data_IF_555669694891
#
_entry.id   IF_555669694891
#
_cell.length_a   1.000
_cell.length_b   1.000
_cell.length_c   1.000
_cell.angle_alpha   90.00
_cell.angle_beta   90.00
_cell.angle_gamma   90.00
#
_symmetry.space_group_name_H-M   'P 1'
#
loop_
_entity.id
_entity.type
_entity.pdbx_description
1 polymer ?
#
# COMPACT_ATOMS: atom_id res chain seq x y z
N UNK A 1 -2.17 -2.94 -22.57
CA UNK A 1 -1.20 -1.78 -22.21
C UNK A 1 -1.10 -0.82 -21.00
N UNK A 2 -2.12 0.31 -20.39
CA UNK A 2 -2.25 1.10 -20.00
C UNK A 2 -2.12 0.43 -18.35
N UNK A 3 -3.36 -0.89 -17.98
CA UNK A 3 -2.53 -1.88 -16.95
C UNK A 3 -1.53 -2.24 -16.50
N UNK A 4 -0.47 -2.39 -17.36
CA UNK A 4 0.80 -2.77 -17.16
C UNK A 4 1.74 -1.87 -16.85
N UNK A 5 1.54 -1.02 -17.55
CA UNK A 5 1.87 0.46 -17.18
C UNK A 5 2.22 0.88 -15.84
N UNK A 6 0.92 0.79 -15.24
CA UNK A 6 0.25 1.57 -13.51
C UNK A 6 0.85 0.44 -12.68
N UNK A 7 1.06 -0.80 -13.65
CA UNK A 7 1.58 -2.13 -12.60
C UNK A 7 3.07 -1.81 -12.33
N UNK A 8 3.76 -1.20 -13.00
CA UNK A 8 4.84 -1.29 -13.09
C UNK A 8 5.46 0.21 -12.48
N UNK A 9 4.92 1.11 -12.26
CA UNK A 9 4.82 2.37 -11.68
C UNK A 9 4.43 2.16 -10.24
N UNK A 10 4.12 0.90 -9.80
CA UNK A 10 4.17 0.59 -8.69
C UNK A 10 5.16 -0.01 -7.96
N UNK A 11 5.95 -0.47 -8.68
CA UNK A 11 7.11 -1.50 -8.20
C UNK A 11 8.07 -0.72 -8.40
N UNK A 12 8.56 0.90 -8.31
CA UNK A 12 9.40 1.51 -8.62
C UNK A 12 10.02 1.27 -7.37
N UNK A 13 9.93 0.83 -6.23
CA UNK A 13 11.05 0.10 -5.45
C UNK A 13 11.99 -1.58 -5.36
N UNK A 14 11.08 -1.88 -6.40
CA UNK A 14 11.97 -3.57 -7.12
C UNK A 14 12.67 -2.63 -8.46
N UNK A 15 12.04 -2.23 -9.27
CA UNK A 15 12.50 -1.74 -10.60
C UNK A 15 14.00 -0.82 -10.39
N UNK A 16 13.70 0.28 -10.00
CA UNK A 16 14.92 0.89 -9.18
C UNK A 16 15.05 1.80 -7.91
N UNK A 17 15.99 0.75 -7.02
CA UNK A 17 15.82 0.91 -5.66
C UNK A 17 16.50 1.96 -5.24
N UNK A 18 17.82 2.51 -6.25
CA UNK A 18 18.97 3.31 -5.59
C UNK A 18 18.48 5.04 -6.21
N UNK A 19 16.31 4.88 -6.56
CA UNK A 19 16.17 6.49 -6.85
C UNK A 19 15.74 7.14 -5.50
N UNK A 20 15.65 8.44 -5.89
CA UNK A 20 15.46 9.57 -5.14
C UNK A 20 14.07 8.65 -4.14
N UNK A 21 13.04 8.78 -5.28
CA UNK A 21 11.90 7.96 -4.26
C UNK A 21 12.15 7.35 -3.18
N UNK A 22 12.11 5.71 -3.89
CA UNK A 22 12.71 4.96 -3.03
C UNK A 22 13.84 5.40 -1.55
N UNK A 23 14.40 6.47 -1.84
CA UNK A 23 14.64 7.09 -0.37
C UNK A 23 14.46 7.81 0.19
N UNK A 24 13.19 8.77 -0.51
CA UNK A 24 12.25 9.15 0.41
C UNK A 24 11.37 8.37 1.10
N UNK A 25 10.93 7.55 1.00
CA UNK A 25 10.28 6.22 0.93
C UNK A 25 11.17 5.65 2.47
N UNK A 26 12.31 5.42 2.91
CA UNK A 26 13.63 5.01 3.06
C UNK A 26 13.67 6.18 3.95
N UNK A 27 13.73 7.66 4.05
CA UNK A 27 13.74 8.33 5.27
C UNK A 27 11.95 8.44 6.01
N UNK A 28 10.86 8.47 5.34
CA UNK A 28 9.63 8.26 5.57
C UNK A 28 9.49 6.92 6.74
N UNK A 29 9.92 5.50 6.49
CA UNK A 29 10.30 4.35 7.85
C UNK A 29 11.01 4.55 8.85
N UNK A 30 12.22 5.21 8.79
CA UNK A 30 12.63 6.18 9.66
C UNK A 30 12.12 6.83 10.63
N UNK A 31 11.45 7.51 10.21
CA UNK A 31 10.51 8.32 11.22
C UNK A 31 9.55 8.12 11.29
N UNK A 32 8.32 7.06 10.98
CA UNK A 32 7.42 5.81 11.55
C UNK A 32 8.40 4.89 12.54
N UNK A 33 9.61 4.41 12.82
CA UNK A 33 10.53 3.70 13.14
C UNK A 33 10.41 4.26 14.51
N UNK A 34 10.67 5.97 14.59
CA UNK A 34 10.83 6.47 15.71
C UNK A 34 9.81 6.94 16.54
N UNK A 35 8.93 7.60 15.61
CA UNK A 35 7.33 7.85 16.23
C UNK A 35 6.47 6.37 16.83
N UNK A 36 6.51 5.38 16.36
CA UNK A 36 5.94 4.40 16.37
C UNK A 36 6.30 3.09 17.16
N UNK A 37 7.71 3.82 18.28
CA UNK A 37 8.50 2.64 18.89
C UNK A 37 7.55 2.34 20.33
N UNK A 38 8.26 1.21 20.79
CA UNK A 38 7.01 0.81 21.45
C UNK A 38 5.42 0.20 20.89
N UNK A 39 5.26 0.59 19.97
CA UNK A 39 3.78 0.08 19.70
C UNK A 39 3.80 -0.75 19.33
N UNK A 40 2.76 -1.91 19.86
CA UNK A 40 2.45 -3.41 19.59
C UNK A 40 2.13 -3.60 18.18
N UNK A 41 1.25 -2.57 17.37
CA UNK A 41 0.71 -2.70 16.12
C UNK A 41 0.75 -1.55 15.00
N UNK A 42 1.54 -1.38 14.30
CA UNK A 42 1.34 -0.29 13.53
C UNK A 42 0.50 0.22 12.65
N UNK A 43 -0.22 0.92 11.79
CA UNK A 43 -1.33 1.77 11.14
C UNK A 43 -0.86 2.86 10.59
N UNK A 44 -0.47 2.77 9.66
CA UNK A 44 -0.09 3.84 8.78
C UNK A 44 -1.09 4.31 7.57
N UNK A 45 -2.14 5.47 7.87
CA UNK A 45 -3.05 6.41 6.85
C UNK A 45 -1.79 7.26 5.84
N UNK A 46 -2.02 6.46 4.34
CA UNK A 46 -1.33 7.46 3.33
C UNK A 46 -2.89 8.11 2.70
N UNK A 47 -3.30 9.23 2.67
CA UNK A 47 -4.41 10.32 2.58
C UNK A 47 -3.63 11.48 1.42
N UNK A 48 -4.68 11.97 0.42
CA UNK A 48 -4.32 13.07 -0.62
C UNK A 48 -5.61 13.84 -0.37
N UNK A 49 -5.11 15.50 -0.64
CA UNK A 49 -5.94 16.29 -0.08
C UNK A 49 -7.32 15.94 -2.24
N UNK A 50 -6.41 15.90 -3.05
CA UNK A 50 -7.19 15.45 -4.33
C UNK A 50 -6.95 14.42 -5.05
N UNK A 51 -7.41 14.07 -6.12
CA UNK A 51 -7.10 12.78 -7.09
C UNK A 51 -6.06 13.09 -7.52
N UNK A 52 -5.27 11.76 -7.90
CA UNK A 52 -4.08 11.77 -9.05
C UNK A 52 -2.89 12.80 -8.22
N UNK A 53 -2.53 12.64 -6.46
CA UNK A 53 -1.38 13.21 -6.50
C UNK A 53 -0.42 12.14 -5.96
N UNK A 54 -1.13 11.14 -6.48
CA UNK A 54 0.18 9.69 -5.97
C UNK A 54 0.30 8.88 -5.03
N UNK A 55 -1.13 8.96 -3.85
CA UNK A 55 -1.22 8.22 -2.64
C UNK A 55 -1.26 6.54 -2.75
N UNK A 56 -2.07 6.05 -3.44
CA UNK A 56 -1.81 4.91 -4.21
C UNK A 56 -0.64 4.30 -4.83
N UNK A 57 0.25 4.98 -5.62
CA UNK A 57 1.81 4.80 -5.35
C UNK A 57 2.43 4.45 -4.33
N UNK A 58 2.29 5.93 -3.28
CA UNK A 58 3.24 5.74 -1.99
C UNK A 58 2.81 4.59 -1.58
N UNK A 59 1.56 4.65 -0.98
CA UNK A 59 1.11 3.39 0.15
C UNK A 59 1.79 1.86 -0.74
N UNK A 60 1.71 1.82 -1.79
CA UNK A 60 1.90 0.37 -2.77
C UNK A 60 3.55 0.38 -2.28
N UNK A 61 4.46 1.36 -2.82
CA UNK A 61 5.57 1.15 -2.70
C UNK A 61 6.18 1.34 -1.11
N UNK A 62 6.02 2.17 -0.21
CA UNK A 62 6.23 1.77 0.79
C UNK A 62 5.80 0.29 1.81
N UNK A 63 4.59 0.36 1.13
CA UNK A 63 4.22 -1.10 2.05
C UNK A 63 5.13 -2.36 1.40
N UNK A 64 5.75 -2.02 0.14
CA UNK A 64 6.82 -3.02 -0.56
C UNK A 64 7.91 -2.37 -0.22
N UNK A 65 8.34 -1.85 0.46
CA UNK A 65 9.63 -1.57 1.34
C UNK A 65 9.90 -2.10 2.64
N UNK A 66 8.57 -1.90 3.44
CA UNK A 66 8.29 -2.44 4.65
C UNK A 66 8.54 -4.07 4.63
N UNK A 67 7.84 -4.62 3.11
CA UNK A 67 7.89 -5.76 3.38
C UNK A 67 9.04 -6.47 3.27
N UNK A 68 9.83 -6.23 2.43
CA UNK A 68 11.42 -6.24 2.19
C UNK A 68 12.16 -5.99 3.00
N UNK A 69 11.91 -5.43 4.32
CA UNK A 69 12.78 -5.06 4.70
C UNK A 69 12.29 -6.49 6.52
N UNK A 70 11.73 -6.93 6.20
CA UNK A 70 11.25 -7.64 6.71
C UNK A 70 9.81 -7.86 7.92
N UNK A 71 9.62 -6.67 7.26
CA UNK A 71 8.28 -6.36 8.13
C UNK A 71 7.00 -7.31 7.66
N UNK A 72 5.84 -7.66 8.91
CA UNK A 72 4.94 -8.38 8.38
C UNK A 72 3.47 -6.63 7.55
N UNK A 73 3.53 -6.65 6.49
CA UNK A 73 2.66 -5.99 5.92
C UNK A 73 0.99 -6.24 5.43
N UNK A 74 0.81 -5.71 5.75
CA UNK A 74 -0.76 -5.54 5.29
C UNK A 74 -0.80 -4.65 4.76
N UNK A 75 -1.19 -4.03 3.49
CA UNK A 75 -1.60 -2.85 2.63
C UNK A 75 -3.03 -2.99 2.08
N UNK A 76 -4.01 -2.09 2.49
CA UNK A 76 -5.12 -1.89 2.45
C UNK A 76 -5.94 -0.79 1.33
N UNK A 77 -6.29 -1.23 0.32
CA UNK A 77 -7.11 -0.46 -0.37
C UNK A 77 -8.60 0.25 0.49
N UNK A 78 -8.39 1.44 1.35
CA UNK A 78 -9.87 2.65 1.97
C UNK A 78 -10.46 3.38 1.32
N UNK A 79 -9.98 3.26 -0.19
CA UNK A 79 -10.51 4.19 -1.08
C UNK A 79 -12.05 3.26 -2.08
N UNK A 80 -13.31 3.26 -0.67
CA UNK A 80 -14.04 2.53 -1.29
C UNK A 80 -14.94 3.32 -2.60
N UNK A 81 -14.96 4.45 -2.70
CA UNK A 81 -15.31 5.17 -3.53
C UNK A 81 -14.13 4.69 -5.37
N UNK A 82 -13.11 5.12 -4.99
CA UNK A 82 -12.90 4.96 -6.26
C UNK A 82 -11.31 4.27 -6.00
N UNK A 83 -11.13 3.05 -6.09
CA UNK A 83 -10.18 1.71 -5.64
C UNK A 83 -9.02 1.85 -6.22
N UNK A 84 -8.30 2.89 -6.41
CA UNK A 84 -7.19 3.39 -7.04
C UNK A 84 -5.97 2.89 -6.97
N UNK A 85 -5.81 1.81 -6.10
CA UNK A 85 -4.95 0.93 -5.62
C UNK A 85 -4.85 -0.27 -6.18
N UNK A 86 -6.23 -1.23 -5.55
CA UNK A 86 -7.02 -1.78 -5.94
C UNK A 86 -6.46 -2.19 -7.73
N UNK A 87 -7.13 -1.24 -8.36
CA UNK A 87 -7.47 -0.92 -10.20
C UNK A 87 -5.72 -1.48 -10.50
N UNK A 88 -4.69 -0.13 -10.10
CA UNK A 88 -3.53 -0.07 -10.45
C UNK A 88 -2.26 -1.82 -10.36
N UNK A 89 -2.71 -2.03 -9.00
CA UNK A 89 -1.97 -3.65 -8.94
C UNK A 89 -2.63 -4.67 -10.18
N UNK A 90 -3.55 -4.11 -9.80
CA UNK A 90 -4.76 -4.98 -11.03
C UNK A 90 -4.72 -6.16 -10.24
N UNK A 91 -5.66 -6.03 -9.22
CA UNK A 91 -6.38 -6.78 -8.06
C UNK A 91 -7.95 -6.43 -8.36
N UNK A 92 -8.56 -7.34 -9.44
CA UNK A 92 -9.84 -7.68 -9.06
C UNK A 92 -10.12 -8.53 -8.02
N UNK A 93 -11.10 -7.85 -7.42
CA UNK A 93 -11.63 -9.05 -5.98
C UNK A 93 -12.94 -8.59 -6.11
N UNK A 94 -13.41 -9.65 -6.08
CA UNK A 94 -15.21 -10.20 -5.45
C UNK A 94 -15.42 -9.32 -4.16
N UNK A 95 -14.52 -9.63 -3.52
CA UNK A 95 -14.71 -9.83 -1.98
C UNK A 95 -13.44 -8.92 -1.14
N UNK A 96 -13.49 -7.77 -0.31
CA UNK A 96 -12.20 -7.23 -0.23
C UNK A 96 -12.89 -6.77 1.31
N UNK A 97 -12.30 -5.38 1.90
CA UNK A 97 -12.58 -4.64 2.74
C UNK A 97 -13.79 -4.65 3.46
N UNK A 98 -14.85 -4.46 2.03
CA UNK A 98 -16.05 -3.78 2.50
C UNK A 98 -16.63 -5.08 3.36
N UNK A 99 -16.75 -6.09 2.47
CA UNK A 99 -17.22 -7.69 2.92
C UNK A 99 -16.55 -7.98 4.20
N UNK A 100 -14.97 -8.23 4.38
CA UNK A 100 -14.89 -8.11 5.90
C UNK A 100 -15.24 -7.21 6.73
N UNK A 101 -15.53 -6.16 6.73
CA UNK A 101 -16.24 -4.96 7.30
C UNK A 101 -18.15 -5.43 7.87
N UNK A 102 -18.63 -5.57 6.33
CA UNK A 102 -19.96 -5.59 6.78
C UNK A 102 -20.45 -6.86 7.27
N UNK A 103 -19.82 -7.76 6.38
CA UNK A 103 -19.78 -9.77 6.68
C UNK A 103 -19.16 -10.27 8.05
N UNK A 104 -18.66 -9.33 8.81
CA UNK A 104 -17.90 -10.15 9.87
C UNK A 104 -16.47 -11.38 9.61
N UNK A 105 -16.52 -11.08 7.61
CA UNK A 105 -15.30 -12.37 7.85
C UNK A 105 -13.73 -11.87 7.76
N UNK A 106 -13.17 -12.26 8.38
CA UNK A 106 -11.50 -12.48 8.45
C UNK A 106 -11.23 -11.92 7.25
N UNK A 107 -10.20 -11.10 7.40
CA UNK A 107 -9.55 -10.82 6.47
C UNK A 107 -8.73 -11.43 5.56
N UNK A 108 -8.31 -12.71 6.39
CA UNK A 108 -7.43 -14.06 5.71
C UNK A 108 -8.48 -14.53 5.05
N UNK A 109 -9.84 -14.45 4.72
CA UNK A 109 -10.82 -15.24 4.15
C UNK A 109 -11.23 -14.52 2.72
N UNK A 110 -11.20 -13.23 2.62
CA UNK A 110 -11.29 -11.98 1.73
C UNK A 110 -10.17 -11.27 1.54
N UNK A 111 -8.91 -11.69 1.88
CA UNK A 111 -7.67 -11.28 1.32
C UNK A 111 -7.19 -12.00 0.59
N UNK A 112 -6.19 -11.08 -0.93
CA UNK A 112 -5.73 -11.45 -2.33
C UNK A 112 -4.26 -11.81 -1.52
N UNK A 113 -3.53 -12.55 -1.77
CA UNK A 113 -2.13 -12.58 -1.60
C UNK A 113 -1.20 -12.25 -2.60
#
# INVERSE_FOLDING_TARGET
PAAIERRARMRVRIDAPASMFSETLRSAKIAFDVVMEGQGSRVIGVISVLPGEGKSTVAANLAGLLAANGARTLLIDGDLRNPGLSRSLGMEAEQGLMEAVVSGQTWQSVGKI
#
